data_IF_162082478404
#
_entry.id   IF_162082478404
#
_cell.length_a   1.000
_cell.length_b   1.000
_cell.length_c   1.000
_cell.angle_alpha   90.00
_cell.angle_beta   90.00
_cell.angle_gamma   90.00
#
_symmetry.space_group_name_H-M   'P 1'
#
loop_
_entity.id
_entity.type
_entity.pdbx_description
1 polymer ?
#
# COMPACT_ATOMS: atom_id res chain seq x y z
N UNK A 1 -7.06 -21.40 -5.26
CA UNK A 1 -5.93 -20.49 -4.65
C UNK A 1 -5.97 -18.89 -5.48
N UNK A 2 -5.48 -17.75 -4.95
CA UNK A 2 -5.93 -16.34 -5.37
C UNK A 2 -4.81 -16.19 -6.31
N UNK A 3 -5.18 -15.49 -7.72
CA UNK A 3 -4.16 -15.41 -8.60
C UNK A 3 -4.16 -13.83 -9.28
N UNK A 4 -3.62 -13.13 -9.21
CA UNK A 4 -3.35 -11.68 -9.72
C UNK A 4 -3.28 -11.98 -11.44
N UNK A 5 -3.59 -11.19 -12.56
CA UNK A 5 -3.25 -11.27 -13.82
C UNK A 5 -2.43 -10.01 -14.44
N UNK A 6 -1.47 -10.00 -15.12
CA UNK A 6 -0.48 -9.51 -15.69
C UNK A 6 -1.19 -8.80 -16.72
N UNK A 7 -2.17 -8.86 -17.24
CA UNK A 7 -2.58 -8.83 -18.30
C UNK A 7 -4.13 -7.44 -18.32
N UNK A 8 -4.00 -7.08 -16.91
CA UNK A 8 -5.67 -6.31 -16.46
C UNK A 8 -6.98 -6.20 -16.68
N UNK A 9 -6.72 -8.08 -16.92
CA UNK A 9 -8.63 -8.79 -16.94
C UNK A 9 -8.90 -8.09 -15.76
N UNK A 10 -10.32 -7.69 -15.80
CA UNK A 10 -11.38 -7.09 -15.04
C UNK A 10 -12.69 -8.63 -14.61
N UNK A 11 -12.46 -9.54 -15.37
CA UNK A 11 -13.36 -10.59 -15.43
C UNK A 11 -12.69 -11.58 -16.25
N UNK A 12 -12.83 -12.99 -16.05
CA UNK A 12 -12.52 -14.02 -16.66
C UNK A 12 -13.73 -15.44 -16.53
N UNK A 13 -14.00 -15.52 -18.43
CA UNK A 13 -14.84 -16.73 -18.40
C UNK A 13 -14.54 -17.73 -18.24
N UNK A 14 -14.57 -19.07 -17.70
CA UNK A 14 -14.25 -20.44 -17.82
C UNK A 14 -15.06 -21.21 -18.24
N UNK A 15 -15.02 -22.18 -19.60
CA UNK A 15 -16.10 -23.17 -19.79
C UNK A 15 -16.71 -24.08 -18.50
N UNK A 16 -15.78 -24.64 -17.83
CA UNK A 16 -16.02 -25.68 -17.14
C UNK A 16 -16.11 -25.42 -15.54
N UNK A 17 -15.73 -24.09 -14.93
CA UNK A 17 -15.58 -23.40 -13.61
C UNK A 17 -16.65 -22.05 -13.56
N UNK A 18 -16.83 -21.18 -14.67
CA UNK A 18 -18.06 -20.14 -14.87
C UNK A 18 -17.42 -19.07 -14.91
N UNK A 19 -18.12 -18.10 -14.62
CA UNK A 19 -17.51 -16.46 -14.26
C UNK A 19 -16.75 -16.35 -13.06
N UNK A 20 -15.89 -15.90 -12.89
CA UNK A 20 -15.27 -14.77 -12.12
C UNK A 20 -15.00 -13.41 -12.42
N UNK A 21 -15.49 -12.34 -11.46
CA UNK A 21 -15.13 -11.13 -11.17
C UNK A 21 -13.65 -10.46 -10.62
N UNK A 22 -12.52 -10.21 -11.22
CA UNK A 22 -11.62 -9.21 -9.98
C UNK A 22 -12.27 -8.84 -8.95
N UNK A 23 -11.19 -8.76 -8.12
CA UNK A 23 -11.16 -8.04 -6.36
C UNK A 23 -11.07 -6.95 -6.77
N UNK A 24 -10.93 -5.87 -5.65
CA UNK A 24 -10.72 -4.49 -5.67
C UNK A 24 -9.10 -4.17 -6.16
N UNK A 25 -8.19 -5.45 -6.11
CA UNK A 25 -6.54 -5.11 -6.36
C UNK A 25 -6.23 -5.85 -7.68
N UNK A 26 -7.12 -6.28 -8.61
CA UNK A 26 -7.30 -7.43 -9.91
C UNK A 26 -6.97 -8.46 -9.66
N UNK A 27 -6.91 -9.32 -8.26
CA UNK A 27 -6.90 -10.60 -7.87
C UNK A 27 -7.98 -11.57 -7.65
N UNK A 28 -7.87 -13.07 -7.91
CA UNK A 28 -9.18 -13.77 -8.79
C UNK A 28 -9.27 -14.72 -7.89
N UNK A 29 -10.29 -15.15 -6.89
CA UNK A 29 -10.09 -16.28 -6.36
C UNK A 29 -10.51 -17.79 -7.04
N UNK A 30 -9.77 -18.22 -7.06
CA UNK A 30 -10.03 -19.49 -8.18
C UNK A 30 -9.92 -20.73 -7.82
N UNK A 31 -10.66 -21.79 -8.25
CA UNK A 31 -10.36 -22.98 -7.99
C UNK A 31 -9.48 -23.57 -8.32
N UNK A 32 -8.59 -24.36 -7.54
CA UNK A 32 -7.44 -24.61 -6.93
C UNK A 32 -6.80 -25.67 -8.87
N UNK A 33 -7.61 -26.31 -9.28
CA UNK A 33 -7.63 -27.07 -10.74
C UNK A 33 -7.16 -25.80 -12.14
N UNK A 34 -8.02 -24.89 -11.24
CA UNK A 34 -7.97 -23.66 -12.48
C UNK A 34 -6.88 -23.13 -12.24
N UNK A 35 -6.30 -23.04 -11.13
CA UNK A 35 -5.71 -21.82 -10.94
C UNK A 35 -3.99 -22.38 -11.01
N UNK A 36 -4.12 -23.73 -10.98
CA UNK A 36 -2.89 -24.37 -11.07
C UNK A 36 -2.32 -24.81 -12.94
N UNK A 37 -3.29 -24.10 -13.55
CA UNK A 37 -3.75 -24.41 -15.27
C UNK A 37 -3.52 -22.91 -15.47
N UNK A 38 -4.06 -22.10 -14.88
CA UNK A 38 -3.51 -20.54 -15.52
C UNK A 38 -2.02 -19.94 -14.77
N UNK A 39 -1.94 -20.41 -14.21
CA UNK A 39 -0.17 -20.03 -13.44
C UNK A 39 0.75 -20.66 -13.80
N UNK A 40 0.60 -21.73 -14.85
CA UNK A 40 1.38 -22.56 -15.79
C UNK A 40 1.33 -21.92 -17.43
N UNK A 41 -0.21 -21.36 -17.44
CA UNK A 41 0.46 -20.41 -18.76
C UNK A 41 0.68 -19.09 -19.02
N UNK A 42 1.53 -19.29 -20.09
CA UNK A 42 2.28 -18.43 -20.41
C UNK A 42 1.81 -17.57 -22.14
N UNK A 43 1.57 -16.72 -22.12
CA UNK A 43 1.16 -15.72 -23.30
C UNK A 43 2.29 -15.12 -24.02
N UNK A 44 3.24 -15.78 -25.21
CA UNK A 44 3.98 -14.70 -26.10
C UNK A 44 4.92 -15.19 -25.01
N UNK A 45 5.13 -16.24 -24.31
CA UNK A 45 6.87 -16.82 -23.57
C UNK A 45 6.99 -16.29 -22.13
N UNK A 46 5.89 -15.50 -21.72
CA UNK A 46 5.85 -14.66 -20.40
C UNK A 46 4.39 -14.97 -19.35
N UNK A 47 4.74 -15.33 -18.23
CA UNK A 47 3.48 -15.57 -17.66
C UNK A 47 2.50 -14.70 -17.60
N UNK A 48 1.50 -14.88 -17.89
CA UNK A 48 0.06 -14.03 -17.60
C UNK A 48 -0.55 -13.89 -16.42
N UNK A 49 -0.18 -14.73 -15.41
CA UNK A 49 -1.05 -14.57 -13.99
C UNK A 49 0.14 -14.60 -12.81
N UNK A 50 0.12 -14.50 -11.79
CA UNK A 50 0.86 -14.46 -10.91
C UNK A 50 0.41 -14.52 -9.34
N UNK A 51 1.35 -15.47 -8.78
CA UNK A 51 0.73 -15.64 -7.25
C UNK A 51 0.64 -14.62 -6.29
N UNK A 52 0.35 -14.52 -5.23
CA UNK A 52 0.57 -13.15 -3.85
C UNK A 52 1.80 -13.37 -3.69
N UNK A 53 2.46 -14.46 -3.55
CA UNK A 53 3.95 -13.88 -3.18
C UNK A 53 4.55 -13.68 -4.40
N UNK A 54 4.05 -14.18 -5.67
CA UNK A 54 5.07 -13.07 -7.05
C UNK A 54 4.87 -11.96 -7.01
N UNK A 55 3.10 -11.95 -7.18
CA UNK A 55 2.97 -10.63 -6.81
C UNK A 55 3.76 -9.54 -5.89
N UNK A 56 3.40 -9.86 -4.78
CA UNK A 56 4.35 -9.45 -3.36
C UNK A 56 5.24 -8.51 -3.90
N UNK A 57 6.22 -9.72 -4.11
CA UNK A 57 7.53 -10.27 -4.72
C UNK A 57 7.51 -8.89 -6.15
N UNK A 58 7.21 -9.11 -6.91
CA UNK A 58 7.64 -7.77 -8.04
C UNK A 58 7.19 -6.52 -7.62
N UNK A 59 6.11 -6.41 -6.81
CA UNK A 59 5.73 -5.01 -6.03
C UNK A 59 7.30 -4.34 -4.99
N UNK A 60 7.68 -5.33 -4.32
CA UNK A 60 8.60 -4.84 -3.45
C UNK A 60 9.99 -4.68 -4.45
N UNK A 61 10.06 -4.96 -5.45
CA UNK A 61 10.96 -4.97 -6.11
C UNK A 61 11.30 -3.84 -7.27
N UNK A 62 9.71 -3.60 -7.52
CA UNK A 62 9.51 -2.31 -8.36
C UNK A 62 9.65 -0.88 -7.14
N UNK A 63 9.21 -1.24 -6.32
CA UNK A 63 9.14 -0.27 -4.96
C UNK A 63 10.72 -0.03 -4.37
N UNK A 64 11.65 -1.18 -4.97
CA UNK A 64 13.09 -0.82 -4.37
C UNK A 64 14.11 -0.33 -5.66
N UNK A 65 13.65 -0.81 -6.70
CA UNK A 65 13.90 0.10 -7.88
C UNK A 65 13.80 1.76 -7.72
N UNK A 66 12.29 1.97 -7.47
CA UNK A 66 11.94 3.08 -7.14
C UNK A 66 13.17 4.39 -5.90
N UNK A 67 13.46 3.15 -4.71
CA UNK A 67 14.62 3.84 -3.91
C UNK A 67 15.96 3.87 -4.04
N UNK A 68 16.01 2.71 -5.07
CA UNK A 68 17.69 3.55 -6.20
C UNK A 68 18.11 4.55 -6.71
N UNK A 69 16.48 5.34 -7.08
CA UNK A 69 16.78 6.63 -7.78
C UNK A 69 17.98 7.71 -6.92
N UNK A 70 18.64 7.60 -8.04
CA UNK A 70 19.89 8.97 -7.05
C UNK A 70 19.63 9.76 -6.90
N UNK A 71 18.05 10.65 -7.69
CA UNK A 71 17.70 11.86 -7.16
C UNK A 71 17.33 12.04 -5.94
N UNK A 72 16.33 10.64 -5.26
CA UNK A 72 15.90 10.30 -3.71
C UNK A 72 17.53 9.97 -3.26
N UNK A 73 18.57 9.37 -3.51
CA UNK A 73 19.45 9.03 -2.07
C UNK A 73 20.55 10.53 -1.97
N UNK A 74 20.42 10.94 -3.02
CA UNK A 74 21.01 12.77 -3.13
C UNK A 74 19.99 13.49 -2.05
N UNK A 75 18.54 13.28 -2.29
CA UNK A 75 17.59 14.10 -0.87
C UNK A 75 17.91 13.38 0.24
N UNK A 76 17.95 12.37 0.16
CA UNK A 76 18.64 11.73 1.97
C UNK A 76 19.75 12.34 2.19
N UNK A 77 20.53 12.02 1.47
CA UNK A 77 21.97 12.65 2.17
C UNK A 77 22.44 14.06 1.99
N UNK A 78 21.26 15.56 1.15
CA UNK A 78 21.39 16.13 1.56
C UNK A 78 20.60 16.52 3.01
N UNK A 79 19.82 15.78 3.44
CA UNK A 79 19.01 15.82 4.74
C UNK A 79 19.94 15.58 5.94
N UNK A 80 20.54 14.80 5.74
CA UNK A 80 22.00 13.96 6.50
C UNK A 80 22.97 14.94 7.07
N UNK A 81 23.02 15.76 5.31
CA UNK A 81 24.12 16.91 5.86
C UNK A 81 23.17 18.23 6.47
N UNK A 82 22.19 18.12 6.53
CA UNK A 82 21.49 19.77 6.80
C UNK A 82 21.44 19.37 8.68
N UNK A 83 20.98 17.74 8.80
CA UNK A 83 20.81 17.38 10.03
C UNK A 83 22.04 17.42 10.77
N UNK A 84 23.34 16.98 10.32
CA UNK A 84 24.48 17.55 10.77
C UNK A 84 25.41 18.55 11.03
N UNK A 85 24.87 19.40 10.02
CA UNK A 85 24.94 21.18 10.32
C UNK A 85 24.05 21.50 11.57
N UNK A 86 23.09 20.94 11.91
CA UNK A 86 22.43 21.56 12.98
C UNK A 86 22.97 21.08 14.22
N UNK A 87 22.97 19.43 14.17
CA UNK A 87 24.12 18.88 15.27
C UNK A 87 25.39 19.31 15.76
N UNK A 88 26.47 20.05 14.78
CA UNK A 88 27.32 21.03 15.04
C UNK A 88 27.53 22.22 15.57
N UNK A 89 25.63 22.65 15.58
CA UNK A 89 25.86 23.96 16.62
C UNK A 89 26.12 23.85 17.64
N UNK A 90 26.67 24.30 18.39
CA UNK A 90 27.24 24.56 19.89
C UNK A 90 25.40 25.00 20.73
N UNK A 91 25.07 24.10 22.13
CA UNK A 91 24.31 23.82 22.35
C UNK A 91 23.58 25.74 23.34
N UNK A 92 22.77 26.26 23.39
CA UNK A 92 21.94 27.16 23.72
C UNK A 92 20.86 26.96 24.23
N UNK A 93 20.60 26.56 25.37
CA UNK A 93 18.93 26.95 26.14
C UNK A 93 18.03 26.09 25.23
N UNK A 94 17.39 24.91 26.04
CA UNK A 94 16.10 24.53 26.29
C UNK A 94 15.30 25.33 27.40
N UNK A 95 13.89 25.67 27.19
CA UNK A 95 13.21 24.67 26.85
C UNK A 95 11.67 25.61 26.82
N UNK A 96 10.60 25.12 26.28
CA UNK A 96 9.06 25.55 26.16
C UNK A 96 8.91 26.26 24.90
N UNK A 97 8.09 26.57 23.69
CA UNK A 97 6.54 26.16 23.72
C UNK A 97 6.49 25.28 22.67
N UNK A 98 5.65 24.81 22.43
CA UNK A 98 3.97 24.79 23.00
C UNK A 98 3.40 23.32 22.53
N UNK A 99 2.21 22.61 23.17
CA UNK A 99 1.06 21.76 22.92
C UNK A 99 -0.33 22.59 22.28
N UNK A 100 -0.38 22.55 20.96
CA UNK A 100 -1.72 22.90 20.70
C UNK A 100 -2.67 22.44 21.22
N UNK A 101 -3.68 23.55 22.43
CA UNK A 101 -4.75 22.93 22.87
C UNK A 101 -5.77 22.66 21.49
N UNK A 102 -5.97 21.85 21.52
CA UNK A 102 -7.45 20.72 20.80
C UNK A 102 -8.47 21.46 21.34
N UNK A 103 -8.93 22.29 21.03
CA UNK A 103 -10.72 22.80 21.04
C UNK A 103 -11.68 21.62 21.14
N UNK A 104 -11.93 20.77 22.37
CA UNK A 104 -13.04 20.36 21.82
C UNK A 104 -14.49 21.00 21.79
N UNK A 105 -15.01 20.66 20.58
CA UNK A 105 -16.13 21.71 20.14
C UNK A 105 -17.77 21.29 21.22
N UNK A 106 -17.95 22.55 21.99
CA UNK A 106 -19.02 22.07 22.87
C UNK A 106 -20.41 22.01 21.97
N UNK A 107 -21.23 21.29 21.82
CA UNK A 107 -22.27 21.63 20.99
C UNK A 107 -23.23 20.81 21.47
N UNK A 108 -24.44 20.95 22.78
CA UNK A 108 -25.95 20.45 22.84
C UNK A 108 -26.10 19.43 23.51
N UNK A 109 -27.15 18.79 24.20
CA UNK A 109 -28.16 19.98 25.12
C UNK A 109 -28.56 19.70 25.78
N UNK A 110 -29.08 20.47 27.01
CA UNK A 110 -30.13 20.25 27.97
C UNK A 110 -31.58 19.81 27.48
N UNK A 111 -32.25 18.86 28.00
CA UNK A 111 -33.56 18.70 28.42
C UNK A 111 -33.89 18.63 29.69
N UNK A 112 -34.37 18.45 30.75
CA UNK A 112 -34.83 18.12 32.15
C UNK A 112 -36.27 17.22 31.74
N UNK A 113 -36.54 16.24 31.83
CA UNK A 113 -37.74 15.65 32.56
C UNK A 113 -38.12 14.77 34.07
N UNK A 114 -38.42 15.67 35.02
CA UNK A 114 -39.21 15.00 36.44
C UNK A 114 -40.42 14.76 36.56
N UNK A 115 -41.00 13.61 36.63
CA UNK A 115 -42.76 13.68 37.20
C UNK A 115 -42.64 12.31 37.39
N UNK A 116 -42.05 12.05 38.54
CA UNK A 116 -43.21 11.18 39.63
C UNK A 116 -43.17 12.11 40.79
#
# INVERSE_FOLDING_TARGET
MHLYTLTGAVALDDPEFGHFDADEQGGFDLPDELSDRLHRFAFRGKPAWETDVEHQRRLMAEELERRKDPATLLGVVEQLMKAAQQAAAPQVASPVVDAVPVRRASRRGVSAVPAE
#
